data_IF_169341046711
#
_entry.id   IF_169341046711
#
_cell.length_a   1.000
_cell.length_b   1.000
_cell.length_c   1.000
_cell.angle_alpha   90.00
_cell.angle_beta   90.00
_cell.angle_gamma   90.00
#
_symmetry.space_group_name_H-M   'P 1'
#
loop_
_entity.id
_entity.type
_entity.pdbx_description
1 polymer ?
#
# COMPACT_ATOMS: atom_id res chain seq x y z
N UNK A 1 -25.62 -1.98 -7.34
CA UNK A 1 -24.51 -0.71 -6.78
C UNK A 1 -22.81 -0.94 -7.39
N UNK A 2 -22.41 -0.65 -7.97
CA UNK A 2 -20.80 -1.37 -8.74
C UNK A 2 -19.83 -0.68 -7.71
N UNK A 3 -19.99 0.47 -7.70
CA UNK A 3 -19.26 1.62 -6.63
C UNK A 3 -18.48 0.85 -5.35
N UNK A 4 -19.40 0.42 -4.43
CA UNK A 4 -19.47 -0.20 -3.23
C UNK A 4 -18.58 -1.47 -3.57
N UNK A 5 -18.34 -2.28 -4.39
CA UNK A 5 -17.67 -3.78 -4.48
C UNK A 5 -15.90 -3.34 -5.30
N UNK A 6 -16.27 -1.88 -6.24
CA UNK A 6 -14.84 -1.87 -7.16
C UNK A 6 -13.87 -0.81 -5.78
N UNK A 7 -14.37 -0.44 -4.62
CA UNK A 7 -13.79 -0.01 -3.58
C UNK A 7 -13.28 -1.18 -2.76
N UNK A 8 -13.99 -1.56 -2.32
CA UNK A 8 -14.35 -3.32 -1.36
C UNK A 8 -12.72 -3.97 -1.97
N UNK A 9 -12.44 -4.05 -3.83
CA UNK A 9 -11.87 -5.24 -4.56
C UNK A 9 -10.54 -4.32 -3.72
N UNK A 10 -10.17 -2.79 -4.12
CA UNK A 10 -9.28 -1.89 -4.14
C UNK A 10 -8.37 -2.39 -3.05
N UNK A 11 -9.02 -1.60 -2.13
CA UNK A 11 -8.53 -2.06 -0.55
C UNK A 11 -7.49 -3.27 -0.46
N UNK A 12 -8.98 -4.48 -0.74
CA UNK A 12 -8.56 -6.12 -0.69
C UNK A 12 -6.86 -6.42 -1.19
N UNK A 13 -6.64 -5.53 -2.31
CA UNK A 13 -5.86 -5.72 -3.70
C UNK A 13 -4.53 -5.43 -2.76
N UNK A 14 -4.75 -3.69 -1.79
CA UNK A 14 -3.64 -3.64 -1.29
C UNK A 14 -3.24 -3.97 -0.21
N UNK A 15 -4.39 -4.53 0.86
CA UNK A 15 -3.44 -5.33 1.92
C UNK A 15 -3.02 -6.55 1.53
N UNK A 16 -3.03 -6.95 0.42
CA UNK A 16 -2.59 -8.27 0.06
C UNK A 16 -1.28 -7.75 -0.48
N UNK A 17 -0.64 -6.67 -1.47
CA UNK A 17 0.77 -6.35 -1.83
C UNK A 17 1.10 -6.11 -0.16
N UNK A 18 0.70 -5.47 0.87
CA UNK A 18 1.78 -5.23 1.99
C UNK A 18 2.26 -6.72 2.61
N UNK A 19 1.08 -7.86 2.81
CA UNK A 19 0.93 -8.74 3.08
C UNK A 19 2.13 -9.61 1.84
N UNK A 20 1.81 -9.47 0.72
CA UNK A 20 3.21 -10.47 -0.03
C UNK A 20 4.78 -9.80 -0.19
N UNK A 21 4.29 -8.56 0.05
CA UNK A 21 5.72 -7.93 0.30
C UNK A 21 6.63 -7.89 1.62
N UNK A 22 6.12 -8.62 2.61
CA UNK A 22 6.54 -8.95 3.69
C UNK A 22 7.66 -8.23 4.47
N UNK A 23 7.38 -6.98 4.24
CA UNK A 23 8.04 -5.83 4.65
C UNK A 23 8.71 -6.09 6.15
N UNK A 24 9.89 -6.26 6.45
CA UNK A 24 10.42 -6.20 8.52
C UNK A 24 10.63 -5.40 9.12
N UNK A 25 10.63 -4.52 9.95
CA UNK A 25 11.68 -3.76 10.96
C UNK A 25 13.23 -3.76 10.50
N UNK A 26 13.76 -2.25 9.60
CA UNK A 26 14.82 -2.36 8.99
C UNK A 26 14.85 -2.17 7.34
N UNK A 27 13.70 -3.17 6.86
CA UNK A 27 13.90 -2.97 5.72
C UNK A 27 13.74 -1.41 4.65
N UNK A 28 14.25 -0.91 3.85
CA UNK A 28 14.04 0.19 3.13
C UNK A 28 12.96 -0.56 1.82
N UNK A 29 11.85 0.48 1.62
CA UNK A 29 10.99 0.11 1.28
C UNK A 29 10.43 1.63 0.39
N UNK A 30 10.27 1.18 -0.85
CA UNK A 30 9.38 2.85 -1.96
C UNK A 30 8.10 2.25 -1.96
N UNK A 31 6.92 3.22 -1.44
CA UNK A 31 5.52 2.84 -1.26
C UNK A 31 4.96 3.72 -2.26
N UNK A 32 4.71 3.64 -3.35
CA UNK A 32 3.61 4.20 -4.60
C UNK A 32 2.27 4.20 -4.00
N UNK A 33 1.28 4.66 -3.81
CA UNK A 33 0.44 4.75 -3.27
C UNK A 33 -0.94 6.06 -3.70
N UNK A 34 -1.76 5.90 -2.80
CA UNK A 34 -2.96 7.22 -2.61
C UNK A 34 -2.92 7.70 -1.43
N UNK A 35 -3.28 8.42 -0.81
CA UNK A 35 -3.40 8.43 0.94
C UNK A 35 -4.49 9.61 0.94
N UNK A 36 -5.19 10.32 2.13
CA UNK A 36 -5.87 11.62 2.29
C UNK A 36 -5.13 12.49 2.09
N UNK A 37 -5.70 13.45 0.99
CA UNK A 37 -5.16 14.75 0.97
C UNK A 37 -4.93 15.83 1.86
N UNK A 38 -5.18 15.21 3.23
CA UNK A 38 -5.15 16.32 4.69
C UNK A 38 -3.99 15.78 5.25
N UNK A 39 -3.16 14.91 4.87
CA UNK A 39 -2.04 14.48 6.08
C UNK A 39 -1.15 14.13 5.07
N UNK A 40 0.06 13.68 5.30
CA UNK A 40 1.22 13.06 4.86
C UNK A 40 1.33 11.61 5.49
N UNK A 41 1.03 10.79 5.03
CA UNK A 41 0.87 9.46 6.35
C UNK A 41 2.31 9.06 6.76
N UNK A 42 2.34 9.06 8.04
CA UNK A 42 3.45 8.38 8.89
C UNK A 42 4.23 6.91 8.92
N UNK A 43 2.98 6.42 8.17
CA UNK A 43 3.20 4.61 8.48
C UNK A 43 2.54 4.00 6.97
N UNK A 44 3.21 3.04 6.84
CA UNK A 44 2.68 2.39 5.56
C UNK A 44 1.43 1.95 5.65
N UNK A 45 0.18 1.45 6.79
CA UNK A 45 -1.04 1.07 6.30
C UNK A 45 -2.05 2.11 6.07
N UNK A 46 -1.05 3.67 6.18
CA UNK A 46 -1.96 4.75 6.07
C UNK A 46 -2.10 5.34 4.21
N UNK A 47 -1.18 4.44 3.85
CA UNK A 47 -1.04 4.50 2.29
C UNK A 47 -2.06 3.11 1.58
N UNK A 48 -2.81 3.55 0.78
CA UNK A 48 -3.47 2.93 0.06
C UNK A 48 -2.29 2.06 -1.26
N UNK A 49 -1.38 1.25 -1.06
CA UNK A 49 -0.64 1.21 -2.21
C UNK A 49 -1.19 0.56 -3.94
N UNK A 50 0.15 0.80 -4.65
CA UNK A 50 -0.44 0.44 -5.71
C UNK A 50 0.87 -0.20 -6.53
N UNK A 51 2.17 0.21 -5.60
CA UNK A 51 3.40 -0.41 -5.69
C UNK A 51 4.06 -0.53 -4.58
N UNK A 52 4.99 -1.20 -4.37
CA UNK A 52 6.13 -1.43 -3.09
C UNK A 52 7.39 -2.13 -3.85
N UNK A 53 8.37 -1.60 -3.66
CA UNK A 53 9.52 -1.66 -4.30
C UNK A 53 10.73 -1.79 -2.81
N UNK A 54 11.30 -2.92 -2.94
CA UNK A 54 12.51 -3.19 -2.08
C UNK A 54 14.07 -2.41 -2.58
N UNK A 55 14.54 -1.70 -1.42
CA UNK A 55 15.49 -0.63 -1.99
C UNK A 55 16.64 -1.99 -1.71
N UNK A 56 17.15 -2.53 -2.80
CA UNK A 56 17.67 -3.34 -2.95
C UNK A 56 17.86 -4.69 -3.76
N UNK A 57 16.68 -5.09 -4.46
CA UNK A 57 16.02 -6.11 -4.77
C UNK A 57 16.05 -5.64 -6.66
N UNK A 58 16.83 -6.19 -7.54
CA UNK A 58 16.73 -6.09 -8.61
C UNK A 58 15.34 -6.62 -9.30
#
# INVERSE_FOLDING_TARGET
>A
MLFGEYSKNINSQAVKMIQTANVKTGDSVEVYGVFSAWDIPQTLPEITPAKIIHAGGQ
#
